data_IF_726516300784
#
_entry.id   IF_726516300784
#
_cell.length_a   1.000
_cell.length_b   1.000
_cell.length_c   1.000
_cell.angle_alpha   90.00
_cell.angle_beta   90.00
_cell.angle_gamma   90.00
#
_symmetry.space_group_name_H-M   'P 1'
#
loop_
_entity.id
_entity.type
_entity.pdbx_description
1 polymer ?
#
# COMPACT_ATOMS: atom_id res chain seq x y z
N UNK A 1 30.24 -0.87 -15.52
CA UNK A 1 29.53 0.52 -14.96
C UNK A 1 30.15 -0.01 -13.27
N UNK A 2 29.85 1.15 -12.99
CA UNK A 2 31.13 1.76 -11.71
C UNK A 2 29.75 1.44 -10.66
N UNK A 3 30.46 1.65 -9.61
CA UNK A 3 29.55 1.26 -8.45
C UNK A 3 28.69 2.19 -7.78
N UNK A 4 27.51 1.43 -7.58
CA UNK A 4 25.93 2.13 -8.18
C UNK A 4 25.54 3.06 -7.02
N UNK A 5 26.78 2.51 -5.42
CA UNK A 5 26.56 2.88 -4.22
C UNK A 5 26.86 4.56 -4.46
N UNK A 6 27.64 4.47 -5.35
CA UNK A 6 28.55 5.76 -5.19
C UNK A 6 27.91 6.98 -5.79
N UNK A 7 27.09 6.82 -6.50
CA UNK A 7 26.67 7.86 -7.24
C UNK A 7 26.18 9.24 -6.60
N UNK A 8 26.68 10.62 -6.79
CA UNK A 8 25.64 11.36 -6.13
C UNK A 8 24.52 11.79 -6.56
N UNK A 9 24.36 11.94 -7.84
CA UNK A 9 23.39 12.36 -8.51
C UNK A 9 22.80 11.75 -9.12
N UNK A 10 21.39 10.87 -8.89
CA UNK A 10 20.67 9.74 -9.45
C UNK A 10 20.06 10.48 -10.60
N UNK A 11 19.77 11.37 -11.05
CA UNK A 11 19.57 12.45 -12.51
C UNK A 11 20.17 12.18 -13.86
N UNK A 12 21.95 12.00 -12.99
CA UNK A 12 23.14 12.03 -14.12
C UNK A 12 24.17 11.19 -13.41
N UNK A 13 24.24 9.79 -14.58
CA UNK A 13 25.48 8.87 -13.77
C UNK A 13 26.15 9.14 -14.96
N UNK A 14 26.31 9.95 -15.79
CA UNK A 14 26.92 10.72 -16.61
C UNK A 14 26.40 10.77 -18.25
N UNK A 15 26.73 12.39 -18.71
CA UNK A 15 26.01 12.13 -20.48
C UNK A 15 24.54 12.29 -19.99
N UNK A 16 24.28 13.03 -19.11
CA UNK A 16 22.78 13.21 -19.08
C UNK A 16 21.78 12.22 -18.36
N UNK A 17 22.34 10.61 -18.78
CA UNK A 17 21.79 9.30 -18.28
C UNK A 17 21.14 9.31 -16.59
N UNK A 18 19.88 9.13 -16.59
CA UNK A 18 19.36 8.64 -15.12
C UNK A 18 19.98 7.55 -14.49
N UNK A 19 19.98 7.41 -12.84
CA UNK A 19 20.15 5.66 -12.94
C UNK A 19 18.83 4.87 -13.22
N UNK A 20 17.99 5.17 -13.44
CA UNK A 20 16.69 4.87 -13.54
C UNK A 20 15.87 4.60 -14.98
N UNK A 21 16.81 4.85 -15.58
CA UNK A 21 16.72 5.05 -17.02
C UNK A 21 16.08 3.92 -17.81
N UNK A 22 16.63 2.35 -17.29
CA UNK A 22 16.10 1.44 -17.58
C UNK A 22 14.98 0.73 -17.01
N UNK A 23 14.50 1.61 -15.88
CA UNK A 23 13.33 1.43 -15.22
C UNK A 23 11.84 0.58 -16.06
N UNK A 24 11.54 -0.71 -15.57
CA UNK A 24 10.10 -0.48 -16.33
C UNK A 24 9.03 -0.81 -15.21
N UNK A 25 7.92 -1.14 -15.66
CA UNK A 25 6.92 -1.08 -14.45
C UNK A 25 6.90 -1.61 -13.35
N UNK A 26 7.49 -3.05 -13.85
CA UNK A 26 7.82 -3.94 -12.32
C UNK A 26 8.76 -3.27 -11.48
N UNK A 27 9.79 -2.25 -12.35
CA UNK A 27 10.60 -1.51 -10.82
C UNK A 27 9.83 -0.67 -10.52
N UNK A 28 9.41 0.61 -11.19
CA UNK A 28 8.69 1.19 -10.48
C UNK A 28 7.62 0.83 -9.22
N UNK A 29 7.07 -0.65 -9.50
CA UNK A 29 6.08 -0.91 -8.20
C UNK A 29 7.22 -1.80 -7.36
N UNK A 30 7.74 -2.01 -7.15
CA UNK A 30 9.15 -2.20 -6.37
C UNK A 30 9.54 -1.43 -5.74
N UNK A 31 10.06 -0.22 -6.38
CA UNK A 31 10.58 0.86 -5.82
C UNK A 31 9.50 1.38 -5.29
N UNK A 32 7.94 1.61 -5.73
CA UNK A 32 7.11 2.16 -4.40
C UNK A 32 7.08 1.39 -3.70
N UNK A 33 6.86 -0.10 -3.09
CA UNK A 33 6.44 -0.99 -2.81
C UNK A 33 8.00 -0.62 -1.78
N UNK A 34 8.64 -0.86 -1.83
CA UNK A 34 10.27 -0.25 -0.65
C UNK A 34 9.95 1.25 0.12
N UNK A 35 9.78 2.03 -0.86
CA UNK A 35 9.21 3.35 0.26
C UNK A 35 8.30 3.04 1.37
N UNK A 36 7.09 2.34 0.32
CA UNK A 36 5.62 2.12 1.63
C UNK A 36 6.14 1.45 2.54
N UNK A 37 6.91 0.01 2.62
CA UNK A 37 7.04 -0.27 3.77
C UNK A 37 8.15 0.34 5.05
N UNK A 38 8.97 1.22 4.49
CA UNK A 38 9.61 1.48 5.17
C UNK A 38 9.48 3.14 5.79
N UNK A 39 8.73 3.70 4.92
CA UNK A 39 7.76 4.90 5.71
C UNK A 39 6.71 4.73 6.31
N UNK A 40 6.03 3.21 6.00
CA UNK A 40 5.21 2.47 7.18
C UNK A 40 5.82 2.94 8.45
N UNK A 41 6.86 2.20 9.16
CA UNK A 41 7.35 1.61 9.64
C UNK A 41 7.84 3.00 10.46
N UNK A 42 8.43 3.53 9.49
CA UNK A 42 8.96 5.06 10.26
C UNK A 42 7.20 5.74 10.64
N UNK A 43 6.20 6.19 10.58
CA UNK A 43 5.18 7.06 10.65
C UNK A 43 4.95 6.08 11.37
N UNK A 44 4.71 4.45 11.83
CA UNK A 44 4.21 3.71 12.69
C UNK A 44 4.79 4.27 14.47
N UNK A 45 6.34 4.10 14.16
CA UNK A 45 7.26 4.68 15.31
C UNK A 45 6.96 6.05 16.03
N UNK A 46 6.99 7.08 15.29
CA UNK A 46 6.77 8.24 15.42
C UNK A 46 5.18 8.53 16.05
N UNK A 47 4.06 7.86 15.53
CA UNK A 47 2.63 8.01 16.14
C UNK A 47 2.66 7.58 17.23
N UNK A 48 3.07 6.02 17.62
CA UNK A 48 3.08 4.68 18.47
C UNK A 48 3.54 5.52 19.74
N UNK A 49 5.07 5.68 19.72
CA UNK A 49 5.93 5.92 20.34
C UNK A 49 5.63 5.43 21.88
N UNK A 50 5.18 4.09 22.18
CA UNK A 50 5.15 3.24 23.04
C UNK A 50 6.52 2.03 22.79
N UNK A 51 7.94 2.21 23.83
CA UNK A 51 8.05 1.10 23.93
C UNK A 51 8.00 0.00 23.84
N UNK A 52 6.67 -0.49 24.56
CA UNK A 52 6.39 -1.92 24.39
C UNK A 52 5.49 -2.12 23.37
N UNK A 53 5.56 -1.65 22.03
CA UNK A 53 5.31 -1.28 20.87
C UNK A 53 5.92 -1.66 19.64
N UNK A 54 7.61 -2.04 19.78
CA UNK A 54 8.25 -1.67 18.95
C UNK A 54 8.25 -1.52 17.35
N UNK A 55 7.03 -2.23 17.25
CA UNK A 55 6.80 -2.01 15.72
C UNK A 55 5.48 -2.70 15.28
N UNK A 56 4.84 -3.24 13.58
CA UNK A 56 3.51 -3.08 13.28
C UNK A 56 3.90 -4.97 13.50
N UNK A 57 3.26 -5.36 14.17
CA UNK A 57 2.64 -6.83 14.28
C UNK A 57 1.99 -7.32 12.72
N UNK A 58 2.11 -8.46 12.45
CA UNK A 58 1.42 -8.64 11.39
C UNK A 58 -0.17 -8.14 10.90
N UNK A 59 -0.88 -9.28 12.21
CA UNK A 59 -2.18 -9.19 12.58
C UNK A 59 -2.75 -7.57 12.32
N UNK A 60 -2.01 -6.61 12.14
CA UNK A 60 -2.28 -5.19 12.39
C UNK A 60 -1.40 -4.26 11.56
N UNK A 61 -1.30 -5.25 10.43
CA UNK A 61 -0.50 -4.34 9.34
C UNK A 61 -1.09 -3.99 8.26
N UNK A 62 -2.51 -4.70 7.90
CA UNK A 62 -3.69 -4.27 7.37
C UNK A 62 -4.29 -2.62 7.87
N UNK A 63 -4.77 -2.84 8.75
CA UNK A 63 -4.83 -1.58 9.52
C UNK A 63 -3.88 -0.19 9.36
N UNK A 64 -2.70 -0.51 9.52
CA UNK A 64 -2.07 0.76 9.75
C UNK A 64 -1.55 1.22 8.21
N UNK A 65 -1.67 -0.04 7.49
CA UNK A 65 -1.44 0.08 5.68
C UNK A 65 -2.68 1.21 4.99
N UNK A 66 -3.85 0.76 5.61
CA UNK A 66 -5.16 1.25 5.29
C UNK A 66 -5.02 3.16 6.50
N UNK A 67 -4.33 2.80 7.09
CA UNK A 67 -4.77 3.97 7.93
C UNK A 67 -3.78 5.12 7.49
N UNK A 68 -2.59 4.47 6.93
CA UNK A 68 -1.31 5.89 6.52
C UNK A 68 -1.76 5.98 4.74
N UNK A 69 -1.70 5.47 4.27
CA UNK A 69 -1.74 5.50 2.50
C UNK A 69 -2.88 5.21 2.07
N UNK A 70 -4.60 5.60 2.27
CA UNK A 70 -5.81 5.08 2.23
C UNK A 70 -6.01 4.03 1.07
N UNK A 71 -5.14 3.60 1.09
CA UNK A 71 -5.16 1.60 0.40
C UNK A 71 -4.90 0.15 0.96
N UNK A 72 -5.24 -0.33 0.06
CA UNK A 72 -4.90 -1.79 0.66
C UNK A 72 -4.08 -2.45 -0.07
N UNK A 73 -3.48 -3.07 0.45
CA UNK A 73 -1.97 -4.03 -0.61
C UNK A 73 -2.49 -5.20 -0.65
N UNK A 74 -2.91 -5.46 -2.14
CA UNK A 74 -3.41 -6.64 -2.79
C UNK A 74 -2.09 -7.58 -3.20
N UNK A 75 -2.05 -8.45 -2.58
CA UNK A 75 -1.10 -9.52 -2.78
C UNK A 75 -0.85 -9.81 -4.05
N UNK A 76 -2.08 -10.47 -4.57
CA UNK A 76 -2.12 -11.14 -6.10
C UNK A 76 -1.78 -9.68 -6.79
N UNK A 77 -1.60 -8.44 -6.80
CA UNK A 77 -0.97 -7.47 -7.67
C UNK A 77 0.45 -7.41 -7.66
N UNK A 78 0.90 -8.39 -6.46
CA UNK A 78 2.82 -8.53 -6.62
C UNK A 78 3.06 -10.07 -7.67
N UNK A 79 2.37 -10.69 -7.84
CA UNK A 79 1.91 -12.33 -7.94
C UNK A 79 2.30 -13.30 -6.74
N UNK A 80 2.43 -12.96 -5.85
CA UNK A 80 2.32 -13.13 -4.54
C UNK A 80 0.81 -13.65 -3.64
N UNK A 81 0.77 -14.56 -2.73
CA UNK A 81 -0.15 -15.29 -1.76
C UNK A 81 -0.02 -14.50 -0.87
N UNK A 82 0.59 -14.84 0.09
CA UNK A 82 0.35 -13.49 1.27
C UNK A 82 1.72 -12.43 1.92
N UNK A 83 1.33 -11.60 3.06
CA UNK A 83 2.08 -10.71 3.22
C UNK A 83 3.66 -11.37 3.34
N UNK A 84 4.21 -11.84 3.61
CA UNK A 84 5.36 -12.55 3.85
C UNK A 84 6.17 -12.65 2.53
N UNK A 85 5.07 -12.91 1.27
CA UNK A 85 6.03 -13.08 0.15
C UNK A 85 5.61 -11.75 -0.89
N UNK A 86 5.08 -11.06 -0.05
CA UNK A 86 5.27 -9.51 -0.64
C UNK A 86 6.76 -8.86 -0.08
N UNK A 87 6.97 -8.94 1.28
CA UNK A 87 7.79 -8.86 2.08
C UNK A 87 9.56 -9.43 1.71
N UNK A 88 9.05 -10.76 0.87
CA UNK A 88 10.67 -11.65 0.16
C UNK A 88 10.95 -10.46 -1.26
N UNK A 89 9.83 -9.85 -1.91
CA UNK A 89 10.60 -8.78 -3.04
C UNK A 89 10.76 -7.93 -2.52
N UNK A 90 11.39 -7.24 -1.12
CA UNK A 90 12.04 -6.21 -0.95
C UNK A 90 12.53 -6.36 0.64
N UNK A 91 13.55 -7.21 0.58
CA UNK A 91 13.66 -7.74 2.01
C UNK A 91 15.30 -7.01 2.15
N UNK A 92 15.48 -5.44 1.55
CA UNK A 92 16.21 -5.04 1.59
C UNK A 92 15.82 -3.87 2.05
N UNK A 93 14.07 -3.61 2.58
CA UNK A 93 13.90 -2.49 3.09
C UNK A 93 12.84 -3.23 3.90
N UNK A 94 12.17 -4.11 4.21
CA UNK A 94 11.24 -4.71 5.17
C UNK A 94 11.50 -6.27 5.40
N UNK A 95 11.43 -6.87 6.48
CA UNK A 95 11.34 -8.33 6.80
C UNK A 95 10.65 -7.85 8.08
N UNK A 96 10.21 -9.53 8.17
CA UNK A 96 9.25 -9.88 9.38
C UNK A 96 10.12 -10.43 10.58
N UNK A 97 10.61 -9.99 11.89
CA UNK A 97 11.28 -10.35 12.53
C UNK A 97 10.59 -11.00 14.03
N UNK A 98 10.33 -12.20 13.97
CA UNK A 98 8.98 -12.18 15.66
C UNK A 98 7.62 -11.71 15.33
N UNK A 99 7.43 -11.43 13.96
CA UNK A 99 6.03 -11.04 13.72
C UNK A 99 5.65 -9.80 13.57
N UNK A 100 6.71 -8.93 13.79
CA UNK A 100 7.14 -7.74 13.76
C UNK A 100 7.80 -7.17 12.50
N UNK A 101 7.02 -6.02 11.82
CA UNK A 101 7.49 -5.57 10.37
C UNK A 101 8.67 -4.70 10.79
N UNK A 102 10.26 -5.06 10.74
CA UNK A 102 11.14 -4.30 10.84
C UNK A 102 12.08 -4.19 9.25
N UNK A 103 12.83 -3.10 9.67
CA UNK A 103 13.64 -2.77 8.52
C UNK A 103 14.98 -2.76 8.66
N UNK A 104 15.80 -3.38 7.71
CA UNK A 104 17.59 -3.29 7.45
C UNK A 104 17.82 -1.71 7.46
N UNK A 105 17.22 -1.02 7.02
CA UNK A 105 18.18 0.40 6.76
C UNK A 105 18.35 0.91 7.81
N UNK A 106 19.65 1.20 8.12
CA UNK A 106 20.18 1.97 9.45
C UNK A 106 20.92 3.38 8.62
N UNK A 107 20.57 3.59 7.55
CA UNK A 107 20.93 4.96 7.42
C UNK A 107 19.87 5.56 7.51
N UNK A 108 20.61 7.34 7.78
CA UNK A 108 19.96 8.68 7.89
C UNK A 108 18.86 8.77 6.96
N UNK A 109 17.80 10.00 7.47
CA UNK A 109 16.78 10.02 6.35
C UNK A 109 17.14 10.68 5.30
N UNK A 110 17.90 11.47 5.33
CA UNK A 110 18.37 12.57 4.50
C UNK A 110 18.40 12.26 2.81
N UNK A 111 19.04 11.00 2.93
CA UNK A 111 19.13 10.35 1.11
C UNK A 111 18.20 9.39 0.77
N UNK A 112 17.49 9.40 1.56
CA UNK A 112 16.10 7.88 1.55
C UNK A 112 15.92 7.79 0.32
N UNK A 113 15.35 8.30 -0.87
CA UNK A 113 15.31 8.41 -1.58
C UNK A 113 15.81 8.08 -3.16
N UNK A 114 16.87 8.70 -3.21
CA UNK A 114 18.54 8.22 -3.88
C UNK A 114 18.35 7.03 -3.75
N UNK A 115 18.57 6.25 -2.01
CA UNK A 115 19.25 5.17 -1.71
C UNK A 115 18.22 4.02 -2.31
N UNK A 116 17.13 4.40 -1.86
CA UNK A 116 15.96 3.32 -2.40
C UNK A 116 15.78 3.11 -4.30
N UNK A 117 16.24 4.11 -5.47
CA UNK A 117 16.18 4.15 -6.66
C UNK A 117 17.61 3.11 -6.54
N UNK A 118 18.65 3.70 -5.75
CA UNK A 118 19.90 2.52 -6.10
C UNK A 118 20.19 1.41 -5.56
N UNK A 119 18.65 1.10 -5.01
CA UNK A 119 18.75 -0.28 -4.55
C UNK A 119 17.59 -1.10 -5.40
N UNK A 120 16.73 0.00 -5.89
CA UNK A 120 15.92 -0.58 -6.99
C UNK A 120 16.64 -0.77 -8.38
N UNK A 121 17.41 -0.05 -8.95
CA UNK A 121 18.44 -0.48 -10.12
C UNK A 121 19.26 -1.77 -10.07
N UNK A 122 20.09 -2.05 -8.17
CA UNK A 122 20.89 -2.88 -8.23
C UNK A 122 20.21 -4.19 -8.35
N UNK A 123 18.76 -4.52 -7.88
CA UNK A 123 17.79 -5.53 -7.76
C UNK A 123 17.16 -5.74 -9.62
N UNK A 124 17.32 -4.97 -10.04
CA UNK A 124 16.86 -5.06 -11.75
C UNK A 124 17.69 -5.67 -12.06
N UNK A 125 19.15 -5.26 -11.89
CA UNK A 125 20.66 -5.64 -12.99
C UNK A 125 20.24 -7.07 -12.31
N UNK A 126 20.58 -7.51 -11.18
CA UNK A 126 20.22 -8.88 -10.78
C UNK A 126 19.45 -9.90 -11.14
N UNK A 127 18.13 -8.84 -11.56
CA UNK A 127 16.83 -9.95 -12.02
C UNK A 127 17.02 -10.13 -13.63
N UNK A 128 18.02 -8.91 -14.10
CA UNK A 128 18.22 -9.00 -15.91
C UNK A 128 19.18 -10.54 -15.74
N UNK A 129 20.63 -10.04 -15.34
CA UNK A 129 21.34 -10.71 -15.37
C UNK A 129 21.08 -12.38 -14.86
N UNK A 130 19.90 -12.83 -14.09
CA UNK A 130 19.26 -14.12 -13.69
C UNK A 130 18.53 -14.39 -14.87
N UNK A 131 17.59 -13.99 -15.43
CA UNK A 131 17.16 -13.81 -16.64
C UNK A 131 17.90 -14.80 -17.46
N UNK A 132 19.48 -13.52 -18.38
CA UNK A 132 19.82 -13.62 -19.57
C UNK A 132 20.71 -15.50 -19.49
N UNK A 133 20.93 -15.43 -17.96
CA UNK A 133 21.17 -16.71 -17.40
C UNK A 133 20.05 -18.17 -17.57
N UNK A 134 19.38 -17.79 -17.74
CA UNK A 134 17.88 -18.77 -18.38
C UNK A 134 17.20 -19.30 -16.87
N UNK A 135 17.81 -18.34 -15.88
CA UNK A 135 16.44 -18.74 -14.44
C UNK A 135 15.33 -17.92 -14.85
N UNK A 136 14.41 -18.50 -15.22
CA UNK A 136 12.99 -18.40 -15.51
C UNK A 136 12.12 -17.73 -13.93
N UNK A 137 13.23 -18.00 -13.06
CA UNK A 137 12.39 -18.09 -11.63
C UNK A 137 12.73 -16.42 -11.25
N UNK A 138 13.16 -16.02 -12.05
CA UNK A 138 13.80 -14.30 -11.94
C UNK A 138 12.61 -13.31 -12.95
N UNK A 139 12.00 -14.01 -13.41
CA UNK A 139 10.36 -13.43 -13.86
C UNK A 139 9.40 -12.88 -13.16
N UNK A 140 8.71 -11.71 -12.47
CA UNK A 140 8.04 -11.09 -12.10
C UNK A 140 6.75 -11.23 -12.48
N UNK A 141 5.39 -11.43 -11.91
CA UNK A 141 4.21 -11.50 -12.23
C UNK A 141 3.79 -10.11 -11.85
N UNK A 142 3.83 -9.06 -11.70
CA UNK A 142 3.68 -7.66 -11.16
C UNK A 142 2.65 -7.10 -12.16
N UNK A 143 1.16 -6.68 -11.57
CA UNK A 143 0.39 -5.86 -12.13
C UNK A 143 0.76 -4.39 -12.05
N UNK A 144 0.52 -3.56 -12.99
CA UNK A 144 0.46 -1.97 -13.14
C UNK A 144 -0.60 -1.32 -12.15
N UNK A 145 -1.60 -2.22 -11.73
CA UNK A 145 -3.05 -2.02 -10.52
C UNK A 145 -1.83 -1.65 -9.50
N UNK A 146 -1.06 -2.04 -8.94
CA UNK A 146 -0.29 -1.94 -7.83
C UNK A 146 0.25 -0.20 -7.71
N UNK A 147 0.35 0.21 -8.91
CA UNK A 147 0.77 1.62 -8.49
C UNK A 147 -0.57 2.73 -8.61
N UNK A 148 -1.73 1.99 -8.51
CA UNK A 148 -2.94 2.20 -8.31
C UNK A 148 -3.13 3.36 -7.14
N UNK A 149 -3.68 4.83 -7.16
CA UNK A 149 -3.51 6.14 -6.06
C UNK A 149 -4.37 5.21 -5.55
N UNK A 150 -4.69 5.90 -3.95
CA UNK A 150 -5.64 5.54 -2.80
C UNK A 150 -6.92 5.41 -4.03
N UNK A 151 -7.51 4.49 -3.58
CA UNK A 151 -9.26 5.27 -3.96
C UNK A 151 -9.59 5.95 -3.15
N UNK A 152 -10.36 6.73 -3.79
CA UNK A 152 -11.30 7.54 -2.54
C UNK A 152 -12.43 7.31 -3.00
N UNK A 153 -12.36 6.19 -2.10
CA UNK A 153 -14.05 5.17 -1.02
C UNK A 153 -14.79 6.04 -0.90
N UNK A 154 -15.74 7.25 -1.90
CA UNK A 154 -16.81 7.87 -1.80
C UNK A 154 -18.25 6.03 -1.25
N UNK A 155 -18.79 6.02 -0.63
CA UNK A 155 -19.01 5.15 -0.39
C UNK A 155 -20.22 4.61 -1.70
N UNK A 156 -19.76 3.50 -2.11
CA UNK A 156 -20.42 2.89 -3.29
C UNK A 156 -21.53 2.62 -2.56
N UNK A 157 -22.90 3.06 -2.24
CA UNK A 157 -23.85 2.51 -2.01
C UNK A 157 -24.38 0.86 -2.06
N UNK A 158 -24.45 0.01 -2.00
CA UNK A 158 -24.96 -1.19 -1.76
C UNK A 158 -26.47 -1.18 -2.21
N UNK A 159 -27.07 -1.04 -3.30
CA UNK A 159 -28.05 -1.36 -3.69
C UNK A 159 -28.31 -3.41 -3.35
N UNK A 160 -29.33 -3.37 -2.44
CA UNK A 160 -29.45 -5.04 -2.37
C UNK A 160 -30.64 -5.19 -3.82
N UNK A 161 -29.90 -6.40 -4.47
CA UNK A 161 -30.56 -6.87 -5.10
C UNK A 161 -31.90 -7.48 -4.51
N UNK A 162 -33.45 -7.28 -5.13
CA UNK A 162 -34.95 -7.44 -5.08
C UNK A 162 -35.05 -8.96 -5.14
N UNK A 163 -34.72 -9.74 -3.73
CA UNK A 163 -35.43 -11.42 -3.05
C UNK A 163 -36.99 -11.18 -3.12
N UNK A 164 -37.80 -12.36 -3.93
CA UNK A 164 -39.15 -12.39 -3.68
C UNK A 164 -39.51 -12.71 -2.83
N UNK A 165 -40.63 -11.87 -1.75
CA UNK A 165 -41.86 -12.96 -1.30
C UNK A 165 -41.48 -13.87 -0.42
N UNK A 166 -42.04 -13.21 0.92
CA UNK A 166 -42.40 -14.32 2.28
C UNK A 166 -43.23 -12.85 3.01
N UNK A 167 -44.85 -13.33 2.38
CA UNK A 167 -45.41 -12.09 3.22
C UNK A 167 -45.46 -12.92 5.07
N UNK A 168 -45.28 -11.81 6.00
CA UNK A 168 -45.65 -12.23 7.61
C UNK A 168 -47.19 -12.17 7.66
N UNK A 169 -47.72 -12.83 8.58
CA UNK A 169 -48.94 -12.56 8.94
C UNK A 169 -49.59 -10.74 9.68
N UNK A 170 -50.53 -10.51 9.42
CA UNK A 170 -51.54 -9.65 10.07
C UNK A 170 -50.99 -9.28 11.75
N UNK A 171 -51.33 -7.55 11.35
CA UNK A 171 -52.10 -6.96 12.46
C UNK A 171 -53.08 -6.27 11.55
N UNK A 172 -53.86 -5.85 12.23
CA UNK A 172 -54.77 -4.72 11.95
C UNK A 172 -55.08 -2.90 11.59
N UNK A 173 -55.58 -3.01 10.89
CA UNK A 173 -55.86 -1.46 10.59
C UNK A 173 -56.39 -0.94 11.45
N UNK A 174 -56.08 0.58 11.49
CA UNK A 174 -56.97 1.80 12.36
C UNK A 174 -56.41 3.18 11.39
N UNK A 175 -56.92 3.31 11.02
CA UNK A 175 -57.46 4.70 10.33
C UNK A 175 -58.37 5.65 10.94
N UNK A 176 -57.99 6.85 11.20
CA UNK A 176 -58.67 8.03 11.19
C UNK A 176 -58.22 9.25 10.88
N UNK A 177 -58.06 9.70 10.12
CA UNK A 177 -57.60 11.24 9.77
C UNK A 177 -59.26 12.56 10.77
N UNK A 178 -58.15 13.61 10.85
CA UNK A 178 -59.02 14.86 10.67
C UNK A 178 -58.80 15.91 11.71
N UNK A 179 -58.56 17.13 11.47
CA UNK A 179 -58.51 18.47 11.90
C UNK A 179 -57.09 19.12 12.39
N UNK A 180 -57.00 19.53 11.59
CA UNK A 180 -57.10 21.20 11.24
C UNK A 180 -56.48 22.20 12.24
N UNK A 181 -55.64 23.23 11.70
CA UNK A 181 -54.78 24.16 12.53
C UNK A 181 -55.45 25.69 12.35
N UNK A 182 -55.07 26.34 13.72
CA UNK A 182 -54.04 27.19 13.45
C UNK A 182 -54.10 27.92 15.14
N UNK A 183 -52.71 28.36 15.64
CA UNK A 183 -51.82 29.21 14.85
C UNK A 183 -51.76 30.27 15.90
N UNK A 184 -50.38 30.14 16.46
CA UNK A 184 -49.98 31.45 17.05
C UNK A 184 -48.88 31.83 17.41
N UNK A 185 -47.91 32.97 17.05
CA UNK A 185 -46.87 33.23 17.00
C UNK A 185 -47.02 34.77 17.17
N UNK A 186 -46.05 35.67 17.54
CA UNK A 186 -44.75 35.81 18.30
C UNK A 186 -44.14 36.48 19.54
N UNK A 187 -43.26 36.62 19.92
CA UNK A 187 -42.65 37.71 20.32
C UNK A 187 -42.59 38.27 21.91
N UNK A 188 -41.22 37.45 23.04
CA UNK A 188 -40.52 38.74 22.83
C UNK A 188 -39.05 37.79 23.34
#
# INVERSE_FOLDING_TARGET
KGDLFSVEDICDIGEGEPVFKDFDIVDWVLLQLRFELYLLQLAFRKDVDDPDRPGISEQYFAFYYQKYYKKQLLYMNYGCENLQDVCKLVKDTAVWKEDILSTPITRAAEDELSYFVKLSEEHRRERQRRIDAGDETARLKISAAALAPPSSSGSRAVVPASTKGVTPPGLAAGVTALGDVPGEAPAA
#
